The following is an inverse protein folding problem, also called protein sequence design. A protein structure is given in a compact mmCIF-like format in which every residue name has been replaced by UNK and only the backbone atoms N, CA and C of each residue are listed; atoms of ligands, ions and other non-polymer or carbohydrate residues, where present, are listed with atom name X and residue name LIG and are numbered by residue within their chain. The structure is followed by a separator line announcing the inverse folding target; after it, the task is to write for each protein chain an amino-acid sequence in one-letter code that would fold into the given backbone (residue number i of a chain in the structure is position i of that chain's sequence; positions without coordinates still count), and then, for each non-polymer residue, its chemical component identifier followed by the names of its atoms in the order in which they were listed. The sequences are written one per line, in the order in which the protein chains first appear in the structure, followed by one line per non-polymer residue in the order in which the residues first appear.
data_IF_588500634496
#
_entry.id   IF_588500634496
#
_cell.length_a   1.000
_cell.length_b   1.000
_cell.length_c   1.000
_cell.angle_alpha   90.00
_cell.angle_beta   90.00
_cell.angle_gamma   90.00
#
_symmetry.space_group_name_H-M   'P 1'
#
loop_
_entity.id
_entity.type
_entity.pdbx_description
1 polymer ?
#
# COMPACT_ATOMS: atom_id res chain seq x y z
N UNK A 1 -23.09 -0.36 -6.90
CA UNK A 1 -23.30 0.89 -7.53
C UNK A 1 -22.65 0.86 -8.89
N UNK A 2 -22.97 1.34 -9.99
CA UNK A 2 -21.95 1.19 -11.24
C UNK A 2 -21.72 2.49 -11.59
N UNK A 3 -20.17 2.69 -12.28
CA UNK A 3 -19.41 3.83 -12.86
C UNK A 3 -20.21 4.70 -13.36
N UNK A 4 -21.32 4.56 -14.23
CA UNK A 4 -22.20 6.03 -14.62
C UNK A 4 -22.90 6.60 -13.42
N UNK A 5 -23.53 5.83 -12.67
CA UNK A 5 -23.85 6.56 -10.89
C UNK A 5 -23.11 7.34 -10.19
N UNK A 6 -21.76 6.44 -10.22
CA UNK A 6 -20.90 7.12 -9.31
C UNK A 6 -20.20 8.52 -9.91
N UNK A 7 -20.06 8.52 -11.22
CA UNK A 7 -19.50 9.73 -11.94
C UNK A 7 -20.71 11.06 -11.85
N UNK A 8 -21.88 10.25 -12.13
CA UNK A 8 -23.19 11.71 -11.66
C UNK A 8 -23.12 12.24 -10.14
N UNK A 9 -22.82 11.13 -9.24
CA UNK A 9 -23.05 11.80 -8.09
C UNK A 9 -21.89 12.68 -7.65
N UNK A 10 -21.02 12.38 -8.54
CA UNK A 10 -19.63 13.30 -8.66
C UNK A 10 -19.44 14.79 -9.15
N UNK A 11 -20.49 14.80 -10.08
CA UNK A 11 -20.42 16.30 -10.91
C UNK A 11 -21.83 17.03 -10.72
N UNK A 12 -22.73 16.21 -9.87
CA UNK A 12 -23.72 16.62 -8.83
C UNK A 12 -23.99 17.47 -7.63
N UNK A 13 -22.38 16.93 -7.22
CA UNK A 13 -22.13 17.66 -5.28
C UNK A 13 -22.06 19.23 -5.64
N UNK A 14 -22.99 19.10 -4.18
CA UNK A 14 -23.03 21.32 -4.19
C UNK A 14 -20.86 21.39 -4.69
N UNK A 15 -20.89 22.57 -4.27
CA UNK A 15 -19.12 23.42 -4.47
C UNK A 15 -18.85 23.04 -2.55
N UNK A 16 -17.45 22.45 -3.34
CA UNK A 16 -16.94 22.02 -1.93
C UNK A 16 -16.31 23.89 -1.55
N UNK A 17 -16.92 23.66 -0.03
CA UNK A 17 -16.14 24.56 0.80
C UNK A 17 -15.08 23.95 1.32
N UNK A 18 -13.80 24.46 0.95
CA UNK A 18 -12.54 24.45 1.50
C UNK A 18 -12.31 24.32 3.24
N UNK A 19 -12.97 25.62 3.54
CA UNK A 19 -13.10 25.79 5.46
C UNK A 19 -13.37 24.76 5.91
N UNK A 20 -14.70 24.59 5.33
CA UNK A 20 -15.47 23.30 6.01
C UNK A 20 -14.94 22.09 6.00
N UNK A 21 -14.39 21.79 4.67
CA UNK A 21 -13.75 20.07 4.71
C UNK A 21 -12.80 20.20 5.41
N UNK A 22 -11.81 21.04 5.63
CA UNK A 22 -10.76 21.13 6.50
C UNK A 22 -10.84 21.11 8.28
N UNK A 23 -12.05 21.73 8.47
CA UNK A 23 -12.31 21.93 9.87
C UNK A 23 -12.93 20.75 10.29
N UNK A 24 -13.76 20.10 9.12
CA UNK A 24 -14.59 19.01 9.08
C UNK A 24 -13.34 17.37 9.91
N UNK A 25 -12.14 17.32 8.75
CA UNK A 25 -11.19 16.54 8.45
C UNK A 25 -10.55 16.53 9.44
N UNK A 26 -9.79 17.34 10.15
CA UNK A 26 -9.28 17.81 11.66
C UNK A 26 -10.34 17.05 12.82
N UNK A 27 -11.26 17.45 12.74
CA UNK A 27 -11.87 16.92 13.70
C UNK A 27 -11.81 14.86 13.85
N UNK A 28 -12.32 14.99 11.97
CA UNK A 28 -12.30 13.33 11.91
C UNK A 28 -10.88 12.62 12.51
N UNK A 29 -9.89 13.13 11.64
CA UNK A 29 -8.76 12.91 12.16
C UNK A 29 -8.44 13.06 13.79
N UNK A 30 -8.97 13.48 14.42
CA UNK A 30 -8.85 13.62 16.18
C UNK A 30 -9.50 12.50 16.36
N UNK A 31 -10.47 12.21 16.31
CA UNK A 31 -11.49 10.61 16.33
C UNK A 31 -10.69 9.64 16.01
N UNK A 32 -10.09 9.21 15.08
CA UNK A 32 -9.24 8.81 14.66
C UNK A 32 -7.95 7.89 14.56
N UNK A 33 -7.22 8.89 15.34
CA UNK A 33 -6.24 8.64 15.81
C UNK A 33 -5.94 7.49 15.46
N UNK A 34 -5.87 6.62 17.12
CA UNK A 34 -5.65 5.99 17.60
C UNK A 34 -5.94 4.54 16.52
N UNK A 35 -6.49 4.29 15.52
CA UNK A 35 -6.73 3.37 14.95
C UNK A 35 -5.96 3.79 13.41
N UNK A 36 -5.73 5.15 13.07
CA UNK A 36 -4.28 5.12 12.34
C UNK A 36 -2.87 5.26 12.51
N UNK A 37 -2.86 5.01 14.00
CA UNK A 37 -2.01 4.78 14.30
C UNK A 37 -1.52 3.36 14.61
N UNK A 38 -2.19 2.29 15.17
CA UNK A 38 -2.77 1.27 15.05
C UNK A 38 -2.32 0.48 13.29
N UNK A 39 -3.28 1.08 12.59
CA UNK A 39 -2.85 1.08 10.77
C UNK A 39 -1.42 1.02 10.69
N UNK A 40 -0.61 1.87 11.43
CA UNK A 40 0.99 2.31 10.87
C UNK A 40 1.25 1.06 11.42
N UNK A 41 1.21 0.68 12.69
CA UNK A 41 1.90 -0.35 13.46
C UNK A 41 1.90 -1.51 13.15
N UNK A 42 0.44 -2.00 13.09
CA UNK A 42 0.23 -3.43 11.88
C UNK A 42 1.16 -3.10 10.53
N UNK A 43 0.81 -2.32 9.53
CA UNK A 43 1.45 -2.49 8.66
C UNK A 43 3.08 -2.11 8.52
N UNK A 44 4.02 -1.43 9.23
CA UNK A 44 5.31 -1.70 9.83
C UNK A 44 5.23 -3.27 10.39
N UNK A 45 4.79 -3.48 10.82
CA UNK A 45 4.79 -5.38 11.40
C UNK A 45 4.84 -6.29 10.37
N UNK A 46 3.78 -5.79 9.08
CA UNK A 46 3.92 -6.87 7.89
C UNK A 46 4.84 -6.74 7.04
N UNK A 47 5.15 -5.19 7.21
CA UNK A 47 6.67 -5.17 5.87
C UNK A 47 8.18 -5.82 6.73
N UNK A 48 8.25 -5.69 8.20
CA UNK A 48 9.57 -6.21 8.92
C UNK A 48 10.31 -7.44 8.38
N UNK A 49 8.88 -8.59 8.26
CA UNK A 49 9.71 -10.00 7.15
C UNK A 49 10.43 -9.83 5.46
N UNK A 50 9.65 -9.30 5.39
CA UNK A 50 9.88 -8.93 3.83
C UNK A 50 11.28 -8.20 3.82
N UNK A 51 11.77 -7.12 4.69
CA UNK A 51 13.09 -6.38 4.98
C UNK A 51 14.00 -7.24 4.78
N UNK A 52 13.67 -8.42 6.51
CA UNK A 52 14.56 -9.17 6.63
C UNK A 52 15.11 -10.38 5.43
N UNK A 53 14.38 -10.59 4.86
CA UNK A 53 14.58 -11.25 3.29
C UNK A 53 15.89 -11.06 2.75
N UNK A 54 16.46 -9.08 2.35
CA UNK A 54 17.23 -9.16 2.03
C UNK A 54 18.35 -8.73 3.41
N UNK A 55 17.92 -7.90 4.61
CA UNK A 55 19.05 -7.56 5.20
C UNK A 55 20.08 -8.89 5.62
N UNK A 56 19.15 -9.88 6.01
CA UNK A 56 20.04 -11.13 6.46
C UNK A 56 21.06 -11.86 5.73
N UNK A 57 20.53 -12.27 4.57
CA UNK A 57 22.21 -12.48 3.90
C UNK A 57 23.01 -11.68 3.13
N UNK A 58 22.73 -10.00 3.54
CA UNK A 58 23.21 -8.90 3.02
C UNK A 58 24.47 -9.10 4.25
N UNK A 59 23.71 -9.07 5.45
CA UNK A 59 24.82 -8.99 6.92
C UNK A 59 25.46 -10.13 7.15
N UNK A 60 24.89 -11.00 6.79
CA UNK A 60 25.90 -12.28 6.51
C UNK A 60 26.78 -12.99 5.84
N UNK A 61 26.68 -12.11 4.72
CA UNK A 61 28.17 -12.36 3.83
C UNK A 61 28.95 -11.20 4.37
N UNK A 62 28.65 -10.03 4.83
CA UNK A 62 29.47 -9.60 5.30
C UNK A 62 30.10 -9.32 6.47
N UNK A 63 29.49 -10.36 7.53
CA UNK A 63 29.81 -10.24 8.57
C UNK A 63 31.07 -11.95 8.26
N UNK A 64 30.82 -12.75 7.12
CA UNK A 64 31.63 -14.47 6.64
C UNK A 64 33.01 -13.28 6.11
N UNK A 65 33.04 -12.22 5.68
CA UNK A 65 33.69 -11.84 4.86
C UNK A 65 34.63 -11.15 5.79
N UNK A 66 34.37 -10.12 7.13
CA UNK A 66 35.24 -10.27 8.56
C UNK A 66 35.88 -11.08 9.31
N UNK A 67 34.89 -11.99 9.16
CA UNK A 67 35.36 -13.24 10.10
C UNK A 67 36.72 -13.92 9.03
N UNK A 68 36.64 -14.41 7.93
CA UNK A 68 37.49 -15.11 7.30
C UNK A 68 38.70 -14.37 6.77
N UNK A 69 38.54 -12.73 6.41
CA UNK A 69 39.63 -11.96 6.67
C UNK A 69 40.15 -11.61 7.68
N UNK A 70 39.98 -11.84 9.03
CA UNK A 70 40.52 -11.82 9.88
C UNK A 70 41.68 -13.08 10.25
N UNK A 71 40.53 -14.74 10.01
CA UNK A 71 41.81 -15.56 10.34
C UNK A 71 42.65 -16.02 8.16
N UNK A 72 42.57 -15.18 7.98
CA UNK A 72 43.96 -15.30 6.88
C UNK A 72 43.71 -16.14 5.97
N UNK A 73 42.66 -16.40 5.77
CA UNK A 73 42.00 -17.12 4.89
C UNK A 73 41.50 -17.06 3.69
N UNK A 74 41.80 -17.44 2.29
CA UNK A 74 41.27 -16.90 1.04
C UNK A 74 40.02 -16.57 1.05
N UNK A 75 39.49 -15.34 1.06
CA UNK A 75 38.03 -14.67 1.11
C UNK A 75 37.63 -15.01 -0.32
N UNK A 76 36.77 -16.26 -0.60
CA UNK A 76 35.83 -16.18 -2.16
C UNK A 76 35.02 -14.72 -2.29
N UNK A 77 35.38 -14.45 -3.36
CA UNK A 77 34.33 -13.56 -4.09
C UNK A 77 33.23 -13.80 -4.42
N UNK A 78 31.88 -13.55 -3.85
CA UNK A 78 30.97 -13.88 -4.16
C UNK A 78 30.27 -13.26 -5.32
N UNK A 79 29.97 -13.85 -6.81
CA UNK A 79 29.74 -12.85 -8.16
C UNK A 79 28.19 -12.49 -7.85
N UNK A 80 27.91 -11.27 -8.12
CA UNK A 80 26.79 -10.78 -7.99
C UNK A 80 25.35 -11.60 -7.82
N UNK A 81 25.58 -12.44 -9.13
CA UNK A 81 24.21 -13.27 -9.88
C UNK A 81 23.87 -14.50 -8.52
N UNK A 82 24.97 -14.60 -7.15
CA UNK A 82 24.25 -15.21 -6.04
C UNK A 82 23.28 -14.48 -5.15
N UNK A 83 22.91 -13.48 -5.60
CA UNK A 83 21.95 -12.48 -4.96
C UNK A 83 20.99 -12.17 -5.12
N UNK A 84 21.15 -12.95 -6.92
CA UNK A 84 19.43 -12.90 -7.40
C UNK A 84 18.48 -13.06 -7.01
N UNK A 85 18.42 -14.34 -6.69
CA UNK A 85 17.18 -15.33 -5.83
C UNK A 85 16.72 -14.29 -4.88
N UNK A 86 17.80 -14.00 -3.57
CA UNK A 86 17.19 -12.96 -2.73
C UNK A 86 16.27 -11.59 -3.39
N UNK A 87 17.19 -10.99 -4.89
CA UNK A 87 16.03 -10.28 -4.76
C UNK A 87 14.78 -10.45 -5.90
N UNK A 88 14.75 -11.47 -6.04
CA UNK A 88 13.47 -12.34 -6.33
C UNK A 88 12.51 -12.18 -5.15
N UNK A 89 13.06 -12.92 -4.07
CA UNK A 89 11.92 -13.03 -3.23
C UNK A 89 11.53 -11.86 -2.24
N UNK A 90 12.89 -10.82 -2.20
CA UNK A 90 12.44 -9.56 -1.85
C UNK A 90 11.08 -9.12 -2.63
N UNK A 91 11.32 -9.10 -3.64
CA UNK A 91 10.23 -8.15 -4.83
C UNK A 91 9.21 -9.00 -4.81
N UNK A 92 9.05 -10.20 -4.51
CA UNK A 92 7.85 -10.25 -4.40
C UNK A 92 7.35 -10.82 -2.94
N UNK A 93 8.03 -10.45 -2.02
CA UNK A 93 7.83 -10.00 -0.48
C UNK A 93 7.26 -8.82 -0.59
N UNK A 94 7.24 -7.59 -1.80
CA UNK A 94 6.91 -6.49 -1.47
C UNK A 94 5.41 -6.11 -1.72
N UNK A 95 5.39 -7.05 -3.43
CA UNK A 95 4.21 -6.82 -3.58
C UNK A 95 3.44 -7.87 -2.88
N UNK A 96 3.72 -8.42 -1.67
CA UNK A 96 2.57 -9.40 -0.79
C UNK A 96 2.32 -8.27 -0.33
N UNK A 97 3.51 -7.29 0.79
CA UNK A 97 3.28 -6.45 1.36
C UNK A 97 1.89 -5.22 1.02
N UNK A 98 2.63 -4.76 -0.11
CA UNK A 98 1.68 -3.58 -0.45
C UNK A 98 0.38 -4.18 -0.71
N UNK A 99 0.13 -5.72 -1.96
CA UNK A 99 -1.32 -6.05 -1.87
C UNK A 99 -1.96 -6.14 0.19
N UNK A 100 -1.42 -6.17 0.61
CA UNK A 100 -1.97 -6.39 2.18
C UNK A 100 -1.98 -5.07 2.95
N UNK A 101 -1.09 -3.76 2.61
CA UNK A 101 -1.20 -2.51 3.19
C UNK A 101 -2.10 -2.14 2.50
N UNK A 102 -2.76 -2.14 0.72
CA UNK A 102 -3.22 -1.40 0.10
C UNK A 102 -4.66 -2.09 0.89
N UNK A 103 -5.28 -3.21 1.25
CA UNK A 103 -6.58 -3.95 1.63
C UNK A 103 -6.46 -3.39 3.02
N UNK A 104 -5.54 -3.17 3.90
CA UNK A 104 -5.63 -2.92 5.00
C UNK A 104 -5.92 -0.85 4.88
N UNK A 105 -5.42 -0.04 4.15
CA UNK A 105 -5.41 1.00 3.81
C UNK A 105 -7.18 1.23 3.30
N UNK A 106 -7.64 0.39 2.17
CA UNK A 106 -9.18 0.55 2.31
C UNK A 106 -10.06 0.16 3.16
N UNK A 107 -9.64 -1.01 3.71
CA UNK A 107 -10.15 -1.12 5.69
C UNK A 107 -10.04 -0.29 6.75
N UNK A 108 -9.09 0.68 6.50
CA UNK A 108 -8.83 1.82 7.50
C UNK A 108 -9.93 3.33 6.93
N UNK A 109 -9.84 3.25 5.07
CA UNK A 109 -11.31 4.52 4.56
C UNK A 109 -12.63 3.98 4.80
N UNK A 110 -12.88 2.51 5.05
CA UNK A 110 -14.31 2.34 5.68
C UNK A 110 -14.42 2.19 7.00
N UNK A 111 -13.28 2.50 8.19
CA UNK A 111 -13.37 2.42 9.27
C UNK A 111 -13.48 3.75 9.81
N UNK A 112 -13.09 4.68 9.22
CA UNK A 112 -12.70 6.13 9.18
C UNK A 112 -14.21 6.36 8.87
N UNK A 113 -15.08 5.98 7.38
CA UNK A 113 -16.38 6.48 7.36
C UNK A 113 -17.41 5.99 8.33
N UNK A 114 -17.06 4.83 9.03
CA UNK A 114 -17.77 4.16 10.03
C UNK A 114 -17.92 5.78 11.33
N UNK A 115 -16.81 5.57 11.30
CA UNK A 115 -16.52 6.83 12.81
C UNK A 115 -16.84 8.09 12.70
N UNK A 116 -17.29 8.28 11.49
CA UNK A 116 -17.94 10.07 10.93
C UNK A 116 -19.03 10.13 11.25
N UNK A 117 -19.78 8.74 10.84
CA UNK A 117 -21.40 8.46 11.01
C UNK A 117 -21.52 8.30 12.75
N UNK A 118 -20.89 8.08 13.50
CA UNK A 118 -21.08 8.02 14.66
C UNK A 118 -21.09 6.63 14.96
N UNK A 119 -20.47 5.17 14.27
CA UNK A 119 -20.21 4.32 14.86
C UNK A 119 -19.25 3.49 15.43
N UNK A 120 -19.33 2.58 16.25
CA UNK A 120 -17.74 1.95 16.84
C UNK A 120 -16.98 1.42 15.93
N UNK A 121 -15.67 1.50 16.16
CA UNK A 121 -15.18 0.58 14.79
C UNK A 121 -14.04 -0.39 15.31
N UNK A 122 -13.88 -1.37 15.34
CA UNK A 122 -12.89 -2.33 15.82
C UNK A 122 -12.14 -2.70 15.04
N UNK A 123 -10.35 -3.28 15.30
CA UNK A 123 -9.06 -3.33 14.98
C UNK A 123 -9.68 -3.71 13.81
N UNK A 124 -10.59 -4.92 13.71
CA UNK A 124 -10.79 -6.14 12.95
C UNK A 124 -11.52 -5.83 11.05
N UNK A 125 -11.77 -4.16 11.31
CA UNK A 125 -12.55 -3.41 10.14
C UNK A 125 -11.15 -3.36 9.28
N UNK A 126 -10.26 -3.18 9.89
CA UNK A 126 -8.61 -3.12 9.20
C UNK A 126 -7.98 -4.04 8.48
N UNK A 127 -9.00 -5.21 8.79
CA UNK A 127 -8.38 -6.66 8.06
C UNK A 127 -9.90 -7.30 6.89
N UNK A 128 -10.73 -5.98 6.96
CA UNK A 128 -12.16 -6.30 6.29
C UNK A 128 -10.96 -6.68 4.57
N UNK A 129 -10.40 -6.12 4.03
CA UNK A 129 -10.45 -6.27 2.95
C UNK A 129 -9.20 -7.29 2.40
N UNK A 130 -8.58 -8.07 3.63
CA UNK A 130 -7.40 -8.82 3.41
C UNK A 130 -8.00 -10.68 3.49
N UNK A 131 -9.19 -10.38 2.59
CA UNK A 131 -9.80 -11.50 2.85
C UNK A 131 -10.77 -11.78 1.38
N UNK A 132 -10.58 -13.05 1.05
CA UNK A 132 -11.46 -13.96 0.01
C UNK A 132 -11.10 -13.04 -1.28
N UNK A 133 -12.25 -12.54 -1.91
CA UNK A 133 -12.32 -12.26 -2.97
C UNK A 133 -12.08 -10.21 -3.08
N UNK A 134 -12.02 -10.15 -2.23
CA UNK A 134 -11.48 -8.40 -1.77
C UNK A 134 -9.60 -8.46 -1.89
N UNK A 135 -9.00 -9.86 -1.65
CA UNK A 135 -7.59 -9.65 -1.19
C UNK A 135 -7.31 -9.99 -3.11
N UNK A 136 -7.98 -10.81 -4.02
CA UNK A 136 -7.70 -10.79 -5.39
C UNK A 136 -8.09 -9.37 -5.71
N UNK A 137 -8.92 -8.83 -5.60
CA UNK A 137 -9.52 -7.14 -6.17
C UNK A 137 -8.06 -6.50 -5.42
N UNK A 138 -7.64 -6.33 -4.45
CA UNK A 138 -6.52 -5.88 -4.39
C UNK A 138 -5.36 -5.96 -4.89
N UNK A 139 -5.10 -7.41 -4.85
CA UNK A 139 -3.78 -7.56 -5.29
C UNK A 139 -3.81 -7.06 -7.26
N UNK A 140 -4.97 -7.45 -7.87
CA UNK A 140 -4.59 -6.91 -9.12
C UNK A 140 -4.42 -5.41 -9.06
N UNK A 141 -5.39 -4.44 -8.35
CA UNK A 141 -5.08 -3.10 -7.96
C UNK A 141 -3.68 -3.04 -7.91
N UNK A 142 -2.97 -3.39 -7.06
CA UNK A 142 -1.11 -3.36 -6.58
C UNK A 142 -0.62 -3.69 -8.37
N UNK A 143 -0.76 -4.68 -8.51
CA UNK A 143 -0.34 -4.53 -10.18
C UNK A 143 -0.57 -3.61 -10.94
N UNK A 144 -1.81 -2.99 -11.13
CA UNK A 144 -2.08 -1.60 -12.27
C UNK A 144 -1.51 -0.64 -11.57
N UNK A 145 -1.54 -0.72 -10.42
CA UNK A 145 -0.72 0.79 -9.77
C UNK A 145 1.12 0.33 -9.48
N UNK A 146 1.03 -0.29 -9.46
CA UNK A 146 2.83 -0.85 -9.63
C UNK A 146 3.10 -0.35 -11.35
N UNK A 147 2.65 -1.32 -12.39
CA UNK A 147 2.52 -1.09 -13.90
C UNK A 147 2.56 0.16 -13.97
N UNK A 148 1.81 1.34 -13.72
CA UNK A 148 1.84 2.30 -14.15
C UNK A 148 2.75 3.41 -14.08
N UNK A 149 2.80 3.25 -12.36
CA UNK A 149 4.25 3.84 -11.57
C UNK A 149 5.77 3.35 -12.05
N UNK A 150 5.82 2.16 -12.86
CA UNK A 150 7.10 1.97 -13.30
C UNK A 150 6.80 2.60 -14.94
N UNK A 151 5.90 2.88 -15.64
CA UNK A 151 5.93 3.02 -16.88
C UNK A 151 5.82 4.67 -16.77
N UNK A 152 5.50 5.26 -15.54
CA UNK A 152 5.80 7.08 -15.66
C UNK A 152 7.45 6.95 -14.90
N UNK A 153 7.92 6.08 -14.33
CA UNK A 153 9.46 6.45 -13.92
C UNK A 153 10.16 6.15 -15.00
N UNK A 154 9.85 5.19 -15.68
CA UNK A 154 10.64 4.95 -17.22
C UNK A 154 10.30 6.14 -18.08
N UNK A 155 9.39 6.74 -18.03
CA UNK A 155 9.37 8.46 -19.14
C UNK A 155 10.02 9.45 -18.22
N UNK A 156 11.37 9.12 -17.34
CA UNK A 156 11.90 10.53 -17.11
C UNK A 156 11.50 10.91 -15.62
N UNK A 157 11.22 9.77 -14.50
CA UNK A 157 10.35 10.67 -13.71
C UNK A 157 8.96 11.80 -13.32
N UNK A 158 8.89 12.86 -14.25
CA UNK A 158 8.02 13.88 -13.81
C UNK A 158 6.96 13.25 -14.32
N UNK A 159 6.27 12.12 -15.14
CA UNK A 159 4.95 12.10 -15.03
C UNK A 159 4.61 11.00 -14.06
N UNK A 160 5.25 10.53 -12.97
CA UNK A 160 5.12 9.86 -11.33
C UNK A 160 4.33 11.15 -10.68
N UNK A 161 4.90 12.14 -10.81
CA UNK A 161 4.27 13.52 -9.71
C UNK A 161 3.06 13.76 -10.10
N UNK A 162 2.35 12.95 -11.38
CA UNK A 162 0.62 13.79 -11.92
C UNK A 162 -0.13 12.24 -11.73
N UNK A 163 0.51 11.14 -12.33
CA UNK A 163 -0.06 9.62 -11.39
C UNK A 163 -0.34 9.37 -10.03
N UNK A 164 0.83 10.06 -9.13
CA UNK A 164 0.79 9.96 -7.81
C UNK A 164 -0.51 10.15 -6.82
N UNK A 165 -0.97 11.18 -7.53
CA UNK A 165 -2.70 11.78 -6.85
C UNK A 165 -3.58 10.92 -7.29
N UNK A 166 -3.74 10.43 -8.73
CA UNK A 166 -4.99 9.67 -9.06
C UNK A 166 -4.85 7.80 -8.30
N UNK A 167 -3.61 7.90 -8.44
CA UNK A 167 -3.26 6.63 -7.24
C UNK A 167 -3.35 6.04 -6.55
N UNK A 168 -3.38 7.48 -5.74
CA UNK A 168 -4.05 6.94 -4.01
C UNK A 168 -5.51 6.90 -3.92
N UNK A 169 -6.37 7.78 -5.33
CA UNK A 169 -7.55 7.63 -5.26
C UNK A 169 -8.23 6.07 -4.92
N UNK A 170 -7.50 4.81 -5.74
CA UNK A 170 -7.82 3.82 -5.95
C UNK A 170 -8.26 2.81 -4.47
N UNK A 171 -7.40 3.36 -3.89
CA UNK A 171 -7.84 3.14 -2.15
C UNK A 171 -8.85 3.49 -1.80
N UNK A 172 -9.37 4.67 -1.87
CA UNK A 172 -10.83 5.32 -1.41
C UNK A 172 -11.84 4.55 -2.76
N UNK A 173 -11.94 4.40 -4.10
CA UNK A 173 -13.22 4.32 -4.34
C UNK A 173 -12.95 2.86 -4.57
N UNK A 174 -12.04 1.72 -4.55
CA UNK A 174 -12.72 0.53 -3.73
C UNK A 174 -12.95 0.50 -2.63
N UNK A 175 -12.50 1.33 -1.90
CA UNK A 175 -12.86 1.24 -0.13
C UNK A 175 -14.48 1.08 -0.06
N UNK A 176 -15.10 2.49 -0.88
CA UNK A 176 -16.75 2.99 -0.84
C UNK A 176 -17.21 1.77 -2.26
N UNK A 177 -16.63 1.59 -3.12
CA UNK A 177 -17.70 0.90 -3.43
C UNK A 177 -16.76 -0.95 -4.26
N UNK A 178 -16.66 -1.44 -3.02
CA UNK A 178 -16.17 -2.95 -3.07
C UNK A 178 -16.94 -4.10 -4.56
N UNK A 179 -18.17 -3.51 -5.23
CA UNK A 179 -18.78 -4.28 -6.04
C UNK A 179 -17.88 -3.79 -7.47
N UNK A 180 -17.46 -2.40 -7.59
CA UNK A 180 -16.24 -2.23 -8.66
C UNK A 180 -15.30 -3.27 -9.10
N UNK A 181 -15.46 -3.64 -10.45
CA UNK A 181 -14.16 -4.46 -10.90
C UNK A 181 -12.72 -3.60 -10.84
N UNK A 182 -11.35 -4.22 -10.82
CA UNK A 182 -10.66 -3.29 -10.62
C UNK A 182 -10.44 -1.99 -12.19
N UNK A 183 -10.26 -2.45 -13.32
CA UNK A 183 -10.87 -1.48 -14.11
C UNK A 183 -11.76 -0.48 -14.28
N UNK A 184 -13.02 -0.69 -13.82
CA UNK A 184 -13.46 0.35 -13.25
C UNK A 184 -13.08 1.35 -12.22
N UNK A 185 -12.24 0.53 -11.24
CA UNK A 185 -11.54 1.79 -10.15
C UNK A 185 -10.31 2.19 -10.83
N UNK A 186 -10.11 1.93 -11.86
CA UNK A 186 -8.66 2.84 -12.53
C UNK A 186 -9.64 3.81 -13.58
N UNK A 187 -10.61 3.97 -14.12
CA UNK A 187 -11.33 4.74 -14.62
C UNK A 187 -12.46 5.44 -14.04
N UNK A 188 -12.57 5.27 -12.55
CA UNK A 188 -13.16 6.52 -11.99
C UNK A 188 -12.25 7.65 -11.26
#
# INVERSE_FOLDING_TARGET
MNISTLTGKIQQNASLDFGDIFNKSIELFKKTWLQGFLFLVLSMLIAIPAVLIIYIPMLSMTAFRGFAQYEYYDVPEFPFATMLPFFLLFFLAMIFVNTVTFAMTAGFFKMVKKLDVGQEASTGDLFMYVKGRYLTKSFILVLMTTGISLVAMFLCVLPLIYVAVPLNFFAVIFAFNPELTPSEVVKA
#
